data_IF_076282616992
#
_entry.id   IF_076282616992
#
_cell.length_a   1.000
_cell.length_b   1.000
_cell.length_c   1.000
_cell.angle_alpha   90.00
_cell.angle_beta   90.00
_cell.angle_gamma   90.00
#
_symmetry.space_group_name_H-M   'P 1'
#
loop_
_entity.id
_entity.type
_entity.pdbx_description
1 polymer ?
#
# COMPACT_ATOMS: atom_id res chain seq x y z
N UNK A 1 -14.25 -12.01 13.49
CA UNK A 1 -13.57 -13.58 13.01
C UNK A 1 -13.58 -12.76 11.30
N UNK A 2 -12.66 -12.98 10.97
CA UNK A 2 -11.68 -12.94 9.88
C UNK A 2 -12.11 -12.91 8.56
N UNK A 3 -13.53 -13.56 8.21
CA UNK A 3 -14.62 -13.48 6.76
C UNK A 3 -15.43 -12.02 7.45
N UNK A 4 -15.55 -11.55 9.09
CA UNK A 4 -16.60 -10.61 8.75
C UNK A 4 -15.73 -9.43 8.64
N UNK A 5 -14.42 -9.14 9.05
CA UNK A 5 -13.91 -8.20 8.46
C UNK A 5 -13.70 -8.08 6.85
N UNK A 6 -13.06 -8.80 5.98
CA UNK A 6 -13.16 -8.94 5.01
C UNK A 6 -14.20 -8.33 3.84
N UNK A 7 -15.82 -9.22 4.20
CA UNK A 7 -16.68 -8.62 4.18
C UNK A 7 -17.53 -7.02 4.21
N UNK A 8 -16.86 -6.47 5.65
CA UNK A 8 -16.81 -5.18 5.94
C UNK A 8 -16.15 -4.21 4.46
N UNK A 9 -14.85 -4.80 4.28
CA UNK A 9 -13.99 -3.89 3.46
C UNK A 9 -14.37 -3.97 2.24
N UNK A 10 -14.96 -4.79 1.85
CA UNK A 10 -15.81 -5.21 0.29
C UNK A 10 -16.97 -4.35 0.09
N UNK A 11 -18.16 -4.34 1.65
CA UNK A 11 -19.45 -3.80 0.77
C UNK A 11 -20.06 -3.35 1.99
N UNK A 12 -19.51 -2.66 3.08
CA UNK A 12 -19.77 -1.85 4.51
C UNK A 12 -20.05 -0.77 3.29
N UNK A 13 -21.44 0.14 3.73
CA UNK A 13 -21.35 1.66 2.95
C UNK A 13 -20.84 2.61 3.50
N UNK A 14 -20.26 2.13 4.96
CA UNK A 14 -20.02 3.57 5.75
C UNK A 14 -17.92 3.35 5.13
N UNK A 15 -17.59 4.17 4.65
CA UNK A 15 -16.29 4.29 4.29
C UNK A 15 -15.27 4.22 5.57
N UNK A 16 -15.43 4.93 6.52
CA UNK A 16 -14.63 4.47 8.42
C UNK A 16 -14.57 3.14 8.43
N UNK A 17 -16.03 2.37 8.37
CA UNK A 17 -15.91 0.79 8.73
C UNK A 17 -14.68 -0.17 7.77
N UNK A 18 -15.03 0.51 6.53
CA UNK A 18 -14.60 -0.24 5.60
C UNK A 18 -12.95 0.28 6.12
N UNK A 19 -12.38 1.37 6.23
CA UNK A 19 -11.06 1.81 6.59
C UNK A 19 -10.47 0.95 7.57
N UNK A 20 -11.12 1.07 9.05
CA UNK A 20 -10.84 0.29 10.07
C UNK A 20 -10.71 -1.05 10.28
N UNK A 21 -11.61 -1.86 9.48
CA UNK A 21 -11.45 -3.14 9.11
C UNK A 21 -10.23 -4.09 8.42
N UNK A 22 -10.07 -3.04 7.31
CA UNK A 22 -8.88 -2.74 6.44
C UNK A 22 -7.71 -2.82 7.49
N UNK A 23 -7.60 -1.90 8.38
CA UNK A 23 -6.47 -1.82 8.80
C UNK A 23 -5.95 -2.60 10.01
N UNK A 24 -7.18 -3.20 10.94
CA UNK A 24 -7.21 -4.27 11.87
C UNK A 24 -6.52 -5.61 11.11
N UNK A 25 -7.22 -5.94 9.85
CA UNK A 25 -6.49 -6.97 9.07
C UNK A 25 -5.06 -6.88 8.47
N UNK A 26 -4.89 -5.53 7.96
CA UNK A 26 -3.29 -5.60 7.91
C UNK A 26 -2.15 -5.82 9.15
N UNK A 27 -3.06 -5.00 10.23
CA UNK A 27 -1.99 -5.10 11.13
C UNK A 27 -2.30 -6.34 11.66
N UNK A 28 -2.78 -7.44 11.77
CA UNK A 28 -3.00 -8.56 12.16
C UNK A 28 -2.16 -9.35 11.33
N UNK A 29 -2.17 -9.02 9.92
CA UNK A 29 -1.40 -9.75 9.18
C UNK A 29 0.35 -9.20 9.30
N UNK A 30 0.47 -8.13 9.39
CA UNK A 30 2.05 -7.48 9.94
C UNK A 30 1.96 -8.32 10.73
N UNK A 31 1.65 -8.10 11.97
CA UNK A 31 2.09 -8.77 13.38
C UNK A 31 2.68 -10.49 12.94
N UNK A 32 1.86 -10.94 12.40
CA UNK A 32 2.01 -12.97 12.02
C UNK A 32 3.31 -12.43 11.07
N UNK A 33 3.04 -11.91 10.36
CA UNK A 33 4.72 -11.58 9.41
C UNK A 33 5.78 -11.59 10.05
N UNK A 34 6.03 -10.71 11.24
CA UNK A 34 7.37 -10.52 12.31
C UNK A 34 7.10 -11.48 13.49
N UNK A 35 6.01 -12.17 13.52
CA UNK A 35 6.31 -13.52 13.93
C UNK A 35 6.59 -14.54 13.38
N UNK A 36 6.96 -14.90 12.25
CA UNK A 36 7.06 -15.29 11.15
C UNK A 36 8.57 -15.25 10.96
N UNK A 37 9.12 -14.04 10.60
CA UNK A 37 10.40 -13.45 10.59
C UNK A 37 11.40 -13.68 11.95
N UNK A 38 10.64 -13.50 12.75
CA UNK A 38 11.31 -13.80 14.02
C UNK A 38 11.82 -15.87 14.44
N UNK A 39 11.09 -16.36 13.76
CA UNK A 39 11.29 -17.92 13.50
C UNK A 39 12.07 -18.63 12.47
N UNK A 40 12.43 -17.07 11.61
CA UNK A 40 13.28 -17.71 10.32
C UNK A 40 11.94 -18.01 9.34
N UNK A 41 10.96 -18.10 9.06
CA UNK A 41 10.06 -18.71 8.37
C UNK A 41 10.10 -17.36 7.39
N UNK A 42 9.52 -18.43 6.32
CA UNK A 42 9.02 -17.85 4.46
C UNK A 42 8.11 -16.84 5.53
N UNK A 43 7.86 -15.68 4.81
CA UNK A 43 6.83 -14.46 5.00
C UNK A 43 6.25 -14.61 4.27
N UNK A 44 4.95 -14.88 4.34
CA UNK A 44 3.80 -15.25 3.17
C UNK A 44 2.80 -14.30 3.43
N UNK A 45 2.32 -13.25 2.28
CA UNK A 45 1.01 -12.54 2.85
C UNK A 45 0.01 -12.92 2.38
N UNK A 46 -1.31 -12.85 3.06
CA UNK A 46 -2.38 -13.76 2.77
C UNK A 46 -3.00 -13.43 1.68
N UNK A 47 -3.18 -14.26 0.81
CA UNK A 47 -4.38 -13.92 -0.45
C UNK A 47 -5.48 -13.78 -0.19
N UNK A 48 -6.21 -13.80 0.50
CA UNK A 48 -7.84 -13.13 1.14
C UNK A 48 -7.28 -11.36 1.43
N UNK A 49 -6.59 -11.24 2.18
CA UNK A 49 -5.92 -9.87 2.34
C UNK A 49 -6.09 -8.98 0.73
N UNK A 50 -4.72 -10.06 0.50
CA UNK A 50 -4.37 -9.20 -0.78
C UNK A 50 -5.75 -8.70 -1.98
N UNK A 51 -6.69 -10.27 -2.17
CA UNK A 51 -7.78 -9.84 -2.84
C UNK A 51 -8.81 -8.55 -2.44
N UNK A 52 -8.31 -8.63 -1.17
CA UNK A 52 -9.68 -7.25 -0.63
C UNK A 52 -8.73 -5.80 -0.97
N UNK A 53 -7.61 -6.15 -0.55
CA UNK A 53 -6.77 -4.82 -1.64
C UNK A 53 -6.85 -4.44 -2.85
N UNK A 54 -7.26 -5.57 -3.76
CA UNK A 54 -7.41 -5.45 -5.30
C UNK A 54 -9.22 -5.21 -5.31
N UNK A 55 -9.91 -5.80 -4.63
CA UNK A 55 -11.30 -5.25 -4.77
C UNK A 55 -11.31 -3.64 -4.50
N UNK A 56 -10.75 -2.97 -3.48
CA UNK A 56 -11.02 -1.55 -3.27
C UNK A 56 -10.04 -0.94 -4.00
N UNK A 57 -9.20 -1.40 -4.87
CA UNK A 57 -8.51 -0.74 -5.79
C UNK A 57 -9.43 -0.53 -7.16
N UNK A 58 -10.46 -1.52 -7.30
CA UNK A 58 -10.92 -1.62 -8.70
C UNK A 58 -12.32 -1.15 -8.14
N UNK A 59 -12.46 -0.84 -7.04
CA UNK A 59 -13.91 -0.88 -6.71
C UNK A 59 -14.60 1.09 -7.19
N UNK A 60 -15.32 1.52 -8.33
CA UNK A 60 -15.63 2.64 -8.70
C UNK A 60 -16.52 3.56 -8.00
N UNK A 61 -16.70 2.88 -7.09
CA UNK A 61 -18.05 3.38 -5.91
C UNK A 61 -16.89 4.54 -4.87
N UNK A 62 -16.18 4.07 -4.97
CA UNK A 62 -14.79 4.79 -3.70
C UNK A 62 -13.76 6.05 -4.65
N UNK A 63 -14.02 7.07 -3.92
CA UNK A 63 -12.99 8.02 -4.61
C UNK A 63 -11.38 8.03 -4.85
N UNK A 64 -10.51 8.45 -5.25
CA UNK A 64 -9.21 8.75 -5.30
C UNK A 64 -8.55 8.61 -3.76
N UNK A 65 -8.63 9.43 -2.69
CA UNK A 65 -8.35 9.82 -1.86
C UNK A 65 -8.95 9.11 -0.87
N UNK A 66 -10.23 8.12 -0.60
CA UNK A 66 -9.99 7.16 0.04
C UNK A 66 -9.83 5.77 0.34
N UNK A 67 -9.14 5.57 -1.51
CA UNK A 67 -8.73 4.41 -1.78
C UNK A 67 -7.57 4.78 -1.34
N UNK A 68 -6.77 5.66 -1.87
CA UNK A 68 -5.29 6.20 -0.96
C UNK A 68 -5.54 5.76 0.37
N UNK A 69 -6.70 5.82 1.18
CA UNK A 69 -6.07 5.75 2.83
C UNK A 69 -6.56 4.62 2.67
N UNK A 70 -7.20 3.91 2.54
CA UNK A 70 -7.90 2.26 2.69
C UNK A 70 -6.04 1.58 2.38
N UNK A 71 -5.54 1.42 0.95
CA UNK A 71 -4.65 1.17 0.74
C UNK A 71 -3.31 1.28 1.29
N UNK A 72 -3.00 2.62 2.21
CA UNK A 72 -2.00 2.57 3.21
C UNK A 72 -1.83 1.98 4.05
N UNK A 73 -0.38 1.27 4.18
CA UNK A 73 -0.34 0.13 4.96
C UNK A 73 0.04 0.72 6.52
N UNK A 74 0.28 0.38 7.49
CA UNK A 74 0.00 1.00 9.02
C UNK A 74 1.44 1.59 9.11
N UNK A 75 1.41 2.70 9.61
CA UNK A 75 2.66 3.55 9.81
C UNK A 75 3.61 2.66 11.35
N UNK A 76 4.92 3.03 10.85
CA UNK A 76 5.82 2.42 11.95
C UNK A 76 5.56 2.72 13.03
N UNK A 77 5.01 3.74 13.52
CA UNK A 77 4.32 4.20 14.76
C UNK A 77 3.40 3.52 15.07
N UNK A 78 2.50 3.36 14.51
CA UNK A 78 1.14 2.54 14.96
C UNK A 78 1.55 0.90 15.37
N UNK A 79 2.31 0.12 14.62
CA UNK A 79 3.18 -0.88 14.57
C UNK A 79 4.32 -0.82 16.03
N UNK A 80 4.87 -0.05 16.21
CA UNK A 80 5.49 0.10 17.53
C UNK A 80 4.54 0.13 18.61
N UNK A 81 3.18 1.02 18.55
CA UNK A 81 2.16 0.43 19.88
C UNK A 81 1.76 -0.54 20.00
N UNK A 82 1.81 -1.88 19.31
CA UNK A 82 1.08 -2.84 19.60
C UNK A 82 2.41 -3.98 19.70
N UNK A 83 3.59 -3.75 19.77
CA UNK A 83 5.08 -4.29 19.58
C UNK A 83 5.26 -4.19 21.18
N UNK A 84 5.72 -5.27 22.04
CA UNK A 84 6.59 -5.41 23.22
C UNK A 84 8.60 -4.96 22.84
N UNK A 85 8.51 -5.38 22.14
CA UNK A 85 10.13 -5.34 21.26
C UNK A 85 10.22 -4.74 19.82
N UNK A 86 10.91 -3.52 19.37
CA UNK A 86 10.81 -2.67 18.44
C UNK A 86 11.78 -3.53 17.40
N UNK A 87 11.65 -3.95 16.39
CA UNK A 87 12.02 -4.37 15.53
C UNK A 87 11.59 -4.14 13.83
N UNK A 88 12.47 -2.51 13.55
CA UNK A 88 12.17 -2.21 12.39
C UNK A 88 12.61 -2.86 11.36
N UNK A 89 13.37 -3.43 11.17
CA UNK A 89 13.99 -4.55 9.92
C UNK A 89 12.64 -5.61 9.88
N UNK A 90 12.06 -5.95 10.75
CA UNK A 90 11.12 -7.16 10.50
C UNK A 90 9.87 -6.06 10.34
N UNK A 91 9.39 -4.96 10.80
CA UNK A 91 8.33 -4.13 10.04
C UNK A 91 8.29 -4.06 8.73
N UNK A 92 9.72 -3.56 8.35
CA UNK A 92 10.03 -3.40 6.74
C UNK A 92 9.73 -4.76 6.25
N UNK A 93 10.24 -5.74 6.39
CA UNK A 93 10.28 -7.03 5.72
C UNK A 93 8.30 -7.42 5.69
N UNK A 94 7.58 -7.16 6.43
CA UNK A 94 6.55 -7.73 6.26
C UNK A 94 5.29 -6.41 5.60
N UNK A 95 5.78 -5.44 5.87
CA UNK A 95 5.54 -4.74 5.08
C UNK A 95 5.93 -4.39 3.69
N UNK A 96 6.90 -4.80 3.15
CA UNK A 96 7.83 -5.22 1.68
C UNK A 96 6.78 -6.57 1.30
N UNK A 97 6.51 -7.82 2.22
CA UNK A 97 6.15 -9.00 1.84
C UNK A 97 4.75 -8.44 1.05
N UNK A 98 3.86 -7.97 2.02
CA UNK A 98 2.39 -7.83 1.47
C UNK A 98 2.25 -6.49 0.04
N UNK A 99 3.46 -5.47 0.07
CA UNK A 99 3.01 -4.71 -1.03
C UNK A 99 3.72 -5.64 -2.20
N UNK A 100 4.75 -6.29 -2.05
CA UNK A 100 5.78 -7.21 -3.43
C UNK A 100 3.65 -8.13 -3.55
N UNK A 101 3.26 -9.07 -2.70
CA UNK A 101 2.65 -9.78 -3.02
C UNK A 101 1.00 -9.03 -3.81
N UNK A 102 0.56 -7.69 -3.11
CA UNK A 102 -0.33 -7.10 -3.86
C UNK A 102 0.31 -6.30 -5.37
N UNK A 103 1.02 -6.06 -5.42
CA UNK A 103 2.08 -5.75 -6.71
C UNK A 103 1.65 -6.55 -7.87
N UNK A 104 2.46 -7.87 -7.40
CA UNK A 104 2.73 -9.11 -8.10
C UNK A 104 1.26 -9.76 -8.69
N UNK A 105 0.37 -8.82 -7.85
CA UNK A 105 -1.42 -9.87 -8.85
C UNK A 105 -1.92 -8.60 -9.64
N UNK A 106 -1.75 -7.48 -9.38
CA UNK A 106 -2.50 -6.25 -10.02
C UNK A 106 -1.42 -5.41 -10.32
N UNK A 107 -0.28 -5.28 -10.75
CA UNK A 107 0.62 -4.64 -11.52
C UNK A 107 -0.07 -3.63 -12.36
N UNK A 108 -0.98 -4.36 -13.39
CA UNK A 108 -0.94 -4.10 -14.53
C UNK A 108 -2.00 -3.10 -14.04
N UNK A 109 -3.35 -3.34 -12.84
CA UNK A 109 -4.15 -2.18 -12.50
C UNK A 109 -3.84 -1.50 -12.04
N UNK A 110 -3.30 -1.42 -11.29
CA UNK A 110 -1.76 -0.10 -10.23
C UNK A 110 -0.89 0.47 -11.55
N UNK A 111 -0.74 0.00 -12.89
CA UNK A 111 -0.25 1.05 -13.65
C UNK A 111 -0.93 1.88 -14.61
N UNK A 112 -2.00 0.95 -14.71
CA UNK A 112 -3.31 1.67 -15.41
C UNK A 112 -4.31 2.91 -14.80
N UNK A 113 -4.50 2.47 -12.99
CA UNK A 113 -5.04 3.56 -12.06
C UNK A 113 -3.55 4.90 -11.74
N UNK A 114 -2.42 4.19 -12.02
CA UNK A 114 -1.03 5.34 -11.74
C UNK A 114 -1.43 6.46 -12.95
N UNK A 115 -1.37 5.99 -14.14
CA UNK A 115 -1.50 6.89 -15.41
C UNK A 115 -2.86 7.75 -15.76
N UNK A 116 -3.76 6.95 -15.52
CA UNK A 116 -5.47 7.66 -15.16
C UNK A 116 -5.26 9.08 -14.15
N UNK A 117 -4.83 8.52 -13.05
CA UNK A 117 -4.95 9.89 -11.69
C UNK A 117 -3.70 10.97 -11.78
N UNK A 118 -2.60 10.20 -12.57
CA UNK A 118 -1.64 11.26 -13.14
C UNK A 118 -2.10 12.40 -13.99
N UNK A 119 -2.78 11.87 -14.96
CA UNK A 119 -3.53 12.71 -16.17
C UNK A 119 -4.68 13.87 -15.49
N UNK A 120 -4.92 13.39 -14.07
CA UNK A 120 -5.85 14.41 -12.57
C UNK A 120 -4.81 14.94 -12.07
N UNK A 121 -5.96 16.22 -11.65
CA UNK A 121 -4.93 16.79 -10.35
C UNK A 121 -5.67 17.53 -9.11
N UNK A 122 -6.69 16.40 -8.85
CA UNK A 122 -7.14 16.50 -7.45
C UNK A 122 -5.66 16.41 -6.78
N UNK A 123 -6.35 16.66 -5.17
CA UNK A 123 -5.78 15.84 -4.04
C UNK A 123 -5.62 14.58 -3.81
N UNK A 124 -6.85 14.06 -3.62
CA UNK A 124 -6.98 12.31 -4.22
C UNK A 124 -6.24 11.75 -5.03
N UNK A 125 -6.07 12.13 -6.49
CA UNK A 125 -5.57 11.55 -7.78
C UNK A 125 -4.06 11.67 -6.98
N UNK A 126 -3.93 13.12 -6.61
CA UNK A 126 -1.88 12.79 -6.34
C UNK A 126 -2.01 11.80 -5.08
N UNK A 127 -2.63 11.84 -4.09
CA UNK A 127 -2.49 10.68 -3.50
C UNK A 127 -2.30 9.37 -3.77
N UNK A 128 -3.63 9.34 -4.27
CA UNK A 128 -3.46 7.80 -5.15
C UNK A 128 -2.44 7.01 -5.92
N UNK A 129 -1.56 8.25 -6.99
CA UNK A 129 -1.05 8.45 -7.74
C UNK A 129 0.43 7.91 -7.20
N UNK A 130 0.62 8.81 -5.96
CA UNK A 130 2.25 8.17 -5.63
C UNK A 130 1.59 7.26 -4.71
N UNK A 131 0.83 6.83 -4.02
CA UNK A 131 1.17 5.47 -3.26
C UNK A 131 1.29 4.55 -4.15
N UNK A 132 0.24 4.82 -5.23
CA UNK A 132 0.76 3.30 -6.30
C UNK A 132 1.96 3.19 -6.61
N UNK A 133 2.92 4.39 -7.06
CA UNK A 133 4.21 4.30 -7.41
C UNK A 133 5.02 4.14 -7.04
N UNK A 134 4.91 4.37 -5.34
CA UNK A 134 5.81 3.89 -4.22
C UNK A 134 5.62 2.25 -3.89
N UNK A 135 4.47 1.94 -4.37
CA UNK A 135 4.26 0.04 -3.90
C UNK A 135 4.91 -0.27 -5.46
N UNK A 136 5.03 -0.02 -6.55
CA UNK A 136 5.33 -0.52 -7.50
C UNK A 136 6.65 -0.33 -7.57
N UNK A 137 7.35 0.70 -7.15
CA UNK A 137 8.74 0.84 -6.71
C UNK A 137 9.69 -0.25 -5.51
N UNK A 138 8.65 0.19 -4.47
CA UNK A 138 8.55 -1.03 -3.31
C UNK A 138 9.10 -2.23 -3.97
N UNK A 139 8.16 -3.21 -4.75
CA UNK A 139 7.86 -4.65 -5.17
C UNK A 139 8.52 -4.77 -6.51
N UNK A 140 9.65 -3.45 -6.67
CA UNK A 140 10.63 -4.09 -7.36
C UNK A 140 10.02 -3.71 -8.92
N UNK A 141 9.63 -2.95 -9.11
CA UNK A 141 8.72 -2.98 -10.57
C UNK A 141 9.88 -2.15 -11.43
N UNK A 142 10.48 -2.17 -12.45
CA UNK A 142 10.96 -1.60 -13.46
C UNK A 142 10.13 -0.26 -14.58
N UNK A 143 8.87 -0.86 -14.67
CA UNK A 143 8.50 0.37 -15.02
C UNK A 143 8.15 1.50 -14.00
N UNK A 144 7.46 0.65 -13.04
CA UNK A 144 7.03 1.70 -11.19
C UNK A 144 8.52 2.68 -11.45
N UNK A 145 9.68 2.13 -11.35
CA UNK A 145 11.20 3.35 -11.40
C UNK A 145 11.00 3.99 -12.02
N UNK A 146 10.78 3.63 -13.62
CA UNK A 146 10.96 4.93 -14.61
C UNK A 146 9.72 5.70 -14.38
N UNK A 147 8.60 5.80 -13.86
CA UNK A 147 7.50 6.64 -13.93
C UNK A 147 7.97 7.46 -12.76
N UNK A 148 8.67 7.11 -11.78
CA UNK A 148 9.53 7.81 -10.51
C UNK A 148 10.14 8.98 -10.86
N UNK A 149 11.22 7.93 -11.75
CA UNK A 149 12.38 9.22 -12.52
C UNK A 149 11.44 10.15 -13.27
N UNK A 150 10.83 9.97 -13.88
CA UNK A 150 9.89 10.98 -14.95
C UNK A 150 9.15 11.50 -13.83
N UNK A 151 8.36 11.02 -12.92
CA UNK A 151 7.64 12.09 -11.89
C UNK A 151 8.49 13.18 -11.53
N UNK A 152 9.71 12.56 -10.89
CA UNK A 152 10.64 14.04 -10.15
C UNK A 152 11.26 14.54 -10.87
N UNK A 153 11.45 14.57 -12.54
CA UNK A 153 12.24 15.07 -13.20
C UNK A 153 10.88 16.13 -14.32
N UNK A 154 9.68 15.83 -14.00
CA UNK A 154 8.72 16.38 -14.41
C UNK A 154 7.51 17.23 -13.98
N UNK A 155 7.28 16.92 -12.46
CA UNK A 155 6.50 17.44 -11.09
C UNK A 155 6.32 19.16 -11.27
N UNK A 156 5.33 19.81 -11.56
CA UNK A 156 5.31 21.41 -11.57
C UNK A 156 5.00 21.38 -9.94
N UNK A 157 4.53 20.18 -9.05
CA UNK A 157 4.26 20.64 -7.59
C UNK A 157 5.41 20.07 -6.27
N UNK A 158 5.14 20.80 -5.36
CA UNK A 158 6.05 19.76 -4.30
C UNK A 158 5.77 18.93 -4.23
N UNK A 159 4.10 18.35 -3.58
CA UNK A 159 4.07 17.10 -3.32
C UNK A 159 4.52 15.80 -4.40
N UNK A 160 4.29 16.34 -5.59
CA UNK A 160 4.96 14.52 -6.38
C UNK A 160 6.56 14.97 -6.57
N UNK A 161 7.15 16.37 -6.71
CA UNK A 161 8.51 15.83 -6.76
C UNK A 161 9.44 15.55 -5.01
N UNK A 162 8.64 15.54 -4.43
CA UNK A 162 9.12 15.26 -2.97
C UNK A 162 8.80 13.68 -2.85
N UNK A 163 7.69 13.52 -2.90
CA UNK A 163 7.05 11.76 -3.47
C UNK A 163 7.74 11.32 -3.90
N UNK A 164 8.43 11.45 -5.11
CA UNK A 164 9.23 10.70 -5.72
C UNK A 164 10.67 11.08 -5.29
N UNK A 165 11.16 12.02 -5.15
CA UNK A 165 12.72 12.24 -4.14
C UNK A 165 12.91 11.03 -2.92
N UNK A 166 11.80 10.81 -2.43
CA UNK A 166 11.52 10.04 -0.90
C UNK A 166 11.95 8.66 -1.49
N UNK A 167 11.01 8.21 -2.61
CA UNK A 167 10.84 6.58 -3.19
C UNK A 167 12.41 6.77 -3.57
N UNK A 168 12.93 7.27 -4.13
CA UNK A 168 13.94 7.24 -5.31
C UNK A 168 15.58 6.71 -4.50
N UNK A 169 15.09 7.84 -3.16
CA UNK A 169 15.74 7.92 -1.92
C UNK A 169 16.20 6.01 -1.71
N UNK A 170 14.63 5.89 -1.23
CA UNK A 170 14.68 4.31 -0.59
C UNK A 170 14.19 3.42 -1.73
N UNK A 171 14.78 3.40 -2.79
CA UNK A 171 14.52 2.05 -3.62
C UNK A 171 16.40 1.90 -4.37
N UNK A 172 17.15 2.66 -3.76
CA UNK A 172 18.39 2.91 -3.71
C UNK A 172 19.17 2.14 -2.17
N UNK A 173 18.35 1.91 -1.10
CA UNK A 173 18.55 1.65 0.35
C UNK A 173 18.53 -0.36 0.11
#
# INVERSE_FOLDING_TARGET
PHANLLHLIKFDTDEFNRREACMKMLLDQIQKLILDSGKGEKLVANPDIISALGFVLNDSKIDAQFKALILTLPSDTILAQEEKVLNPQAFSAAKREITTAFVKKFEKEILEKYKKHHALNSTGDRALKNLLMHQLVTAGSTEGLSLCEKQYQTATNMTDSLHALIVLCDSNS
#
